data_IF_218369783789
#
_entry.id   IF_218369783789
#
_cell.length_a   1.000
_cell.length_b   1.000
_cell.length_c   1.000
_cell.angle_alpha   90.00
_cell.angle_beta   90.00
_cell.angle_gamma   90.00
#
_symmetry.space_group_name_H-M   'P 1'
#
loop_
_entity.id
_entity.type
_entity.pdbx_description
1 polymer ?
#
# COMPACT_ATOMS: atom_id res chain seq x y z
N UNK A 1 28.25 -31.59 -2.04
CA UNK A 1 28.24 -30.67 -1.52
C UNK A 1 28.15 -28.98 -2.14
N UNK A 2 29.31 -29.21 -2.95
CA UNK A 2 29.19 -28.13 -3.94
C UNK A 2 28.33 -27.86 -4.66
N UNK A 3 27.58 -28.90 -5.16
CA UNK A 3 26.66 -28.59 -6.36
C UNK A 3 25.24 -28.37 -6.14
N UNK A 4 25.11 -28.67 -4.52
CA UNK A 4 23.89 -28.47 -3.89
C UNK A 4 23.68 -27.03 -3.80
N UNK A 5 24.79 -26.54 -3.27
CA UNK A 5 24.82 -24.97 -3.03
C UNK A 5 24.72 -24.16 -4.19
N UNK A 6 25.31 -24.51 -5.66
CA UNK A 6 24.92 -24.15 -6.59
C UNK A 6 23.08 -23.75 -7.22
N UNK A 7 23.26 -25.31 -6.93
CA UNK A 7 21.57 -25.32 -7.58
C UNK A 7 20.69 -24.24 -6.90
N UNK A 8 21.04 -24.32 -5.55
CA UNK A 8 20.62 -23.53 -4.47
C UNK A 8 20.77 -21.91 -4.80
N UNK A 9 21.86 -21.74 -5.18
CA UNK A 9 21.98 -20.03 -5.28
C UNK A 9 21.29 -19.58 -7.24
N UNK A 10 21.40 -20.45 -7.92
CA UNK A 10 20.85 -20.89 -9.35
C UNK A 10 19.65 -20.26 -8.85
N UNK A 11 18.60 -21.02 -8.31
CA UNK A 11 17.12 -21.01 -7.92
C UNK A 11 16.70 -19.88 -7.42
N UNK A 12 17.70 -19.02 -6.67
CA UNK A 12 17.47 -17.89 -5.58
C UNK A 12 17.54 -16.40 -6.67
N UNK A 13 18.64 -16.96 -7.86
CA UNK A 13 19.22 -15.48 -8.79
C UNK A 13 18.06 -15.74 -9.54
N UNK A 14 17.31 -16.94 -9.88
CA UNK A 14 15.79 -17.10 -10.75
C UNK A 14 14.74 -16.59 -10.15
N UNK A 15 14.60 -16.76 -9.14
CA UNK A 15 13.35 -15.79 -8.21
C UNK A 15 13.77 -14.72 -7.95
N UNK A 16 14.80 -14.12 -7.57
CA UNK A 16 15.55 -12.69 -7.82
C UNK A 16 14.77 -11.82 -8.27
N UNK A 17 15.44 -12.46 -9.78
CA UNK A 17 15.47 -11.86 -11.51
C UNK A 17 14.17 -11.66 -11.23
N UNK A 18 13.14 -12.64 -11.39
CA UNK A 18 11.46 -12.40 -11.68
C UNK A 18 10.82 -11.63 -10.95
N UNK A 19 11.15 -11.80 -9.33
CA UNK A 19 10.55 -10.45 -8.18
C UNK A 19 10.68 -9.30 -9.01
N UNK A 20 12.31 -8.91 -9.34
CA UNK A 20 12.96 -7.41 -10.22
C UNK A 20 12.29 -7.32 -11.55
N UNK A 21 12.31 -8.50 -12.10
CA UNK A 21 11.42 -7.60 -13.58
C UNK A 21 9.81 -7.92 -13.46
N UNK A 22 9.06 -8.37 -12.25
CA UNK A 22 7.71 -7.81 -12.45
C UNK A 22 7.82 -6.52 -11.57
N UNK A 23 8.52 -6.47 -10.52
CA UNK A 23 8.59 -5.23 -9.69
C UNK A 23 8.63 -3.93 -10.74
N UNK A 24 9.42 -4.12 -12.02
CA UNK A 24 9.96 -3.12 -12.70
C UNK A 24 8.73 -2.80 -13.59
N UNK A 25 7.85 -3.92 -13.83
CA UNK A 25 6.77 -3.44 -14.32
C UNK A 25 5.36 -2.32 -13.74
N UNK A 26 4.26 -2.09 -14.63
CA UNK A 26 3.53 -0.86 -14.22
C UNK A 26 2.92 -1.58 -13.24
N UNK A 27 2.44 -2.69 -13.18
CA UNK A 27 1.57 -3.08 -11.86
C UNK A 27 2.52 -3.33 -10.71
N UNK A 28 3.84 -3.49 -10.84
CA UNK A 28 4.45 -4.05 -9.68
C UNK A 28 5.08 -2.95 -9.21
N UNK A 29 5.26 -1.46 -10.33
CA UNK A 29 5.83 -0.22 -9.88
C UNK A 29 4.26 0.70 -8.93
N UNK A 30 3.22 0.41 -9.27
CA UNK A 30 2.37 0.74 -8.63
C UNK A 30 2.08 -0.12 -7.15
N UNK A 31 2.38 -1.08 -7.36
CA UNK A 31 2.05 -2.49 -5.82
C UNK A 31 3.24 -1.43 -4.96
N UNK A 32 4.19 -1.36 -5.43
CA UNK A 32 5.72 -1.15 -4.90
C UNK A 32 5.48 0.34 -4.14
N UNK A 33 4.75 1.51 -4.72
CA UNK A 33 4.63 2.87 -4.73
C UNK A 33 3.34 2.75 -3.13
N UNK A 34 2.29 2.24 -3.52
CA UNK A 34 1.16 1.49 -2.36
C UNK A 34 2.33 1.50 -0.84
N UNK A 35 2.70 0.66 -1.61
CA UNK A 35 3.98 -0.09 0.30
C UNK A 35 5.11 0.53 0.63
N UNK A 36 5.42 1.58 -0.63
CA UNK A 36 6.02 3.03 -0.18
C UNK A 36 5.31 4.01 0.60
N UNK A 37 4.25 4.46 0.32
CA UNK A 37 3.57 5.49 1.30
C UNK A 37 2.99 4.95 2.60
N UNK A 38 2.45 3.75 2.58
CA UNK A 38 1.82 2.88 3.86
C UNK A 38 3.22 2.65 4.63
N UNK A 39 4.56 2.24 4.61
CA UNK A 39 5.89 2.34 4.93
C UNK A 39 6.17 3.65 5.95
N UNK A 40 6.04 4.62 4.79
CA UNK A 40 6.53 6.41 4.89
C UNK A 40 5.35 6.40 6.09
N UNK A 41 4.38 6.59 6.08
CA UNK A 41 3.37 6.84 7.06
C UNK A 41 3.59 5.84 8.33
N UNK A 42 4.13 4.30 8.26
CA UNK A 42 4.31 3.87 9.58
C UNK A 42 5.37 4.71 10.07
N UNK A 43 6.32 4.47 9.52
CA UNK A 43 7.57 5.36 9.91
C UNK A 43 7.32 6.17 10.68
N UNK A 44 6.71 7.39 10.42
CA UNK A 44 6.24 8.82 10.94
C UNK A 44 4.42 8.30 11.99
N UNK A 45 3.61 7.67 12.23
CA UNK A 45 3.32 7.22 13.14
C UNK A 45 3.68 6.62 13.85
N UNK A 46 4.40 7.39 14.99
CA UNK A 46 4.80 6.24 16.22
C UNK A 46 6.30 5.15 16.13
N UNK A 47 6.36 4.27 15.12
CA UNK A 47 6.61 2.77 14.87
C UNK A 47 6.82 1.91 16.12
N UNK A 48 5.53 1.69 16.20
CA UNK A 48 5.10 1.24 17.94
C UNK A 48 5.68 -0.02 17.64
N UNK A 49 5.47 -0.75 16.68
CA UNK A 49 5.35 -2.12 16.33
C UNK A 49 5.67 -2.56 15.54
N UNK A 50 7.23 -3.23 14.81
CA UNK A 50 7.62 -3.82 12.93
C UNK A 50 6.32 -4.11 12.80
N UNK A 51 5.79 -5.41 13.40
CA UNK A 51 4.72 -6.14 13.21
C UNK A 51 3.42 -5.98 12.32
N UNK A 52 3.28 -4.28 13.28
CA UNK A 52 1.84 -3.56 12.30
C UNK A 52 2.79 -2.76 11.50
N UNK A 53 4.14 -2.07 11.15
CA UNK A 53 4.21 -2.04 9.85
C UNK A 53 4.16 -2.87 8.74
N UNK A 54 4.20 -3.84 8.56
CA UNK A 54 4.84 -5.03 7.80
C UNK A 54 3.12 -5.86 7.19
N UNK A 55 2.37 -5.51 8.47
CA UNK A 55 0.56 -5.62 7.91
C UNK A 55 0.23 -4.29 7.31
N UNK A 56 1.02 -2.72 7.79
CA UNK A 56 0.67 -1.92 7.02
C UNK A 56 1.11 -1.92 5.34
N UNK A 57 2.54 -2.24 5.27
CA UNK A 57 2.83 -2.44 3.99
C UNK A 57 2.19 -3.51 2.79
N UNK A 58 2.32 -4.33 3.55
CA UNK A 58 1.30 -5.20 2.90
C UNK A 58 -0.19 -5.16 2.14
N UNK A 59 -0.87 -4.37 3.40
CA UNK A 59 -2.11 -3.41 2.97
C UNK A 59 -2.50 -2.46 1.97
N UNK A 60 -1.27 -1.99 2.15
CA UNK A 60 -0.94 -0.50 1.04
C UNK A 60 -0.65 -0.75 0.08
N UNK A 61 -0.14 -2.00 -0.22
CA UNK A 61 0.57 -2.56 -1.63
C UNK A 61 -0.76 -3.06 -2.54
N UNK A 62 -1.21 -3.86 -1.48
CA UNK A 62 -2.95 -4.57 -2.19
C UNK A 62 -3.78 -3.60 -2.50
N UNK A 63 -3.99 -2.38 -1.68
CA UNK A 63 -5.13 -1.35 -1.38
C UNK A 63 -3.98 -0.21 -2.88
N UNK A 64 -2.91 0.12 -3.10
CA UNK A 64 -2.80 0.49 -3.93
C UNK A 64 -2.95 -0.16 -5.58
N UNK A 65 -2.57 -1.20 -5.67
CA UNK A 65 -3.30 -2.40 -6.88
C UNK A 65 -4.58 -1.95 -7.38
N UNK A 66 -5.64 -2.21 -6.38
CA UNK A 66 -6.99 -1.75 -6.80
C UNK A 66 -7.41 -0.53 -6.47
N UNK A 67 -6.88 0.50 -5.77
CA UNK A 67 -7.44 1.60 -5.79
C UNK A 67 -6.89 2.95 -6.39
N UNK A 68 -5.68 2.71 -7.08
CA UNK A 68 -5.25 3.50 -7.96
C UNK A 68 -5.95 4.33 -9.27
N UNK A 69 -6.88 3.63 -9.49
CA UNK A 69 -7.76 4.24 -10.41
C UNK A 69 -8.70 5.44 -9.91
N UNK A 70 -8.91 4.91 -8.99
CA UNK A 70 -10.38 6.04 -7.68
C UNK A 70 -9.01 7.12 -7.04
N UNK A 71 -8.31 7.03 -6.79
CA UNK A 71 -6.98 7.57 -6.03
C UNK A 71 -6.75 8.81 -7.20
N UNK A 72 -6.38 8.11 -8.73
CA UNK A 72 -6.16 9.39 -9.69
C UNK A 72 -6.63 10.29 -10.28
N UNK A 73 -8.37 9.65 -10.33
CA UNK A 73 -9.48 10.27 -10.11
C UNK A 73 -9.73 11.27 -9.40
N UNK A 74 -9.58 11.14 -8.27
CA UNK A 74 -9.48 12.75 -7.45
C UNK A 74 -8.74 13.21 -7.44
N UNK A 75 -7.19 12.57 -7.79
CA UNK A 75 -6.31 13.54 -8.11
C UNK A 75 -6.45 14.33 -9.17
N UNK A 76 -6.62 13.81 -10.10
CA UNK A 76 -6.91 14.57 -11.03
C UNK A 76 -8.01 15.83 -11.18
N UNK A 77 -8.93 15.66 -10.20
CA UNK A 77 -10.22 16.70 -10.28
C UNK A 77 -9.62 17.72 -9.13
N UNK A 78 -8.85 17.57 -7.91
CA UNK A 78 -8.12 17.78 -7.09
C UNK A 78 -6.61 19.23 -7.43
N UNK A 79 -6.09 18.25 -8.68
CA UNK A 79 -4.54 18.83 -9.31
C UNK A 79 -5.00 18.32 -11.25
N UNK A 80 -5.26 18.79 -11.64
CA UNK A 80 -5.61 19.01 -12.96
C UNK A 80 -3.99 19.36 -13.93
N UNK A 81 -3.15 19.34 -13.14
CA UNK A 81 -1.53 19.44 -13.80
C UNK A 81 -1.04 18.12 -13.68
N UNK A 82 -1.43 17.33 -12.72
CA UNK A 82 -1.12 15.85 -13.04
C UNK A 82 -2.03 14.67 -13.99
N UNK A 83 -3.20 15.56 -14.16
CA UNK A 83 -3.71 14.38 -14.92
C UNK A 83 -2.64 14.39 -16.79
N UNK A 84 -1.77 13.03 -16.49
CA UNK A 84 -1.67 12.86 -18.39
C UNK A 84 -0.48 12.40 -18.26
N UNK A 85 0.19 12.85 -16.82
CA UNK A 85 2.12 12.00 -16.83
C UNK A 85 2.25 10.81 -16.58
N UNK A 86 3.12 10.19 -17.15
CA UNK A 86 3.39 8.36 -17.24
C UNK A 86 3.18 8.10 -15.41
N UNK A 87 3.92 9.00 -14.34
CA UNK A 87 4.09 8.65 -13.06
C UNK A 87 2.72 9.13 -12.55
N UNK A 88 2.23 9.70 -12.74
CA UNK A 88 1.07 9.62 -12.24
C UNK A 88 0.10 8.71 -11.31
N UNK A 89 0.13 7.56 -12.14
CA UNK A 89 -0.24 6.21 -11.41
C UNK A 89 0.03 5.52 -10.86
N UNK A 90 1.90 5.94 -10.37
CA UNK A 90 2.59 5.85 -9.35
C UNK A 90 2.21 6.66 -8.03
N UNK A 91 2.51 7.70 -8.40
CA UNK A 91 1.85 8.84 -7.30
C UNK A 91 0.45 8.60 -6.82
N UNK A 92 -0.32 7.94 -7.38
CA UNK A 92 -1.61 8.10 -7.31
C UNK A 92 -1.72 6.08 -6.08
N UNK A 93 -0.36 5.40 -6.59
CA UNK A 93 -0.42 4.02 -6.17
C UNK A 93 0.01 4.27 -4.32
N UNK A 94 0.77 5.60 -4.33
CA UNK A 94 1.75 6.59 -3.06
C UNK A 94 0.43 6.83 -2.46
N UNK A 95 0.32 7.85 -2.80
CA UNK A 95 -1.19 8.43 -2.05
C UNK A 95 -2.34 7.07 -1.58
N UNK A 96 -2.60 6.48 -2.69
CA UNK A 96 -3.22 5.11 -2.23
C UNK A 96 -2.92 4.62 -0.76
N UNK A 97 -1.99 4.11 -0.72
CA UNK A 97 -0.84 3.66 0.57
C UNK A 97 -0.84 4.03 1.63
N UNK A 98 -0.86 5.86 1.56
CA UNK A 98 -0.56 7.00 2.70
C UNK A 98 -2.22 7.00 3.20
N UNK A 99 -2.99 6.90 2.52
CA UNK A 99 -4.03 7.21 2.40
C UNK A 99 -5.04 5.74 2.89
N UNK A 100 -4.99 4.98 2.99
CA UNK A 100 -5.98 3.42 3.20
C UNK A 100 -6.16 3.38 4.19
N UNK A 101 -4.82 3.38 5.23
CA UNK A 101 -5.44 2.87 6.41
C UNK A 101 -5.94 3.82 7.32
N UNK A 102 -6.06 4.90 7.22
CA UNK A 102 -6.11 6.03 7.78
C UNK A 102 -7.84 6.11 7.26
N UNK A 103 -8.53 5.70 5.69
CA UNK A 103 -9.79 5.42 5.45
C UNK A 103 -10.28 4.29 6.03
N UNK A 104 -9.67 3.03 6.53
CA UNK A 104 -10.14 2.19 6.99
C UNK A 104 -10.64 2.49 8.40
N UNK A 105 -9.69 3.22 9.14
CA UNK A 105 -9.97 3.48 10.75
C UNK A 105 -10.84 4.68 10.53
N UNK A 106 -11.52 5.40 9.90
CA UNK A 106 -12.44 6.27 9.40
C UNK A 106 -14.06 5.80 9.07
N UNK A 107 -13.76 4.71 8.22
CA UNK A 107 -15.08 4.20 8.29
C UNK A 107 -15.36 2.87 9.15
N UNK A 108 -14.45 2.07 9.83
CA UNK A 108 -14.73 1.70 11.23
C UNK A 108 -15.21 2.44 12.17
N UNK A 109 -14.77 3.96 12.75
CA UNK A 109 -15.30 5.05 13.45
C UNK A 109 -16.91 5.53 13.26
N UNK A 110 -17.15 5.37 12.00
CA UNK A 110 -18.24 5.70 11.19
C UNK A 110 -19.35 4.75 11.62
N UNK A 111 -19.21 3.42 11.39
CA UNK A 111 -19.90 2.06 11.65
C UNK A 111 -20.07 2.16 13.00
N UNK A 112 -18.85 2.26 14.24
CA UNK A 112 -19.60 2.10 15.29
C UNK A 112 -19.88 3.00 15.62
N UNK A 113 -19.38 4.08 15.56
CA UNK A 113 -20.66 5.45 15.86
C UNK A 113 -21.98 5.52 15.46
N UNK A 114 -22.43 4.66 14.42
CA UNK A 114 -24.08 4.33 13.81
C UNK A 114 -24.03 2.95 14.78
N UNK A 115 -23.77 2.12 15.14
CA UNK A 115 -24.01 0.65 15.69
C UNK A 115 -24.12 1.46 17.50
N UNK A 116 -23.29 1.88 18.10
CA UNK A 116 -22.78 2.18 19.33
C UNK A 116 -23.99 3.65 19.62
N UNK A 117 -24.96 3.92 19.08
CA UNK A 117 -25.80 4.86 18.73
C UNK A 117 -27.32 3.93 19.48
N UNK A 118 -26.74 2.83 19.83
CA UNK A 118 -27.94 2.35 20.75
C UNK A 118 -27.50 1.15 22.22
N UNK A 119 -26.35 1.59 22.72
CA UNK A 119 -26.09 1.38 24.09
C UNK A 119 -25.13 2.69 25.02
N UNK A 120 -25.89 4.05 24.79
CA UNK A 120 -26.01 5.21 26.30
C UNK A 120 -27.22 5.05 26.76
N UNK A 121 -26.91 3.51 27.41
CA UNK A 121 -27.73 4.06 28.89
C UNK A 121 -26.93 4.60 29.80
N UNK A 122 -27.19 5.89 29.84
CA UNK A 122 -26.63 6.77 31.25
C UNK A 122 -26.75 5.86 32.56
N UNK A 123 -25.86 6.49 33.51
CA UNK A 123 -26.12 7.04 34.31
C UNK A 123 -25.78 8.52 34.57
#
# INVERSE_FOLDING_TARGET
>A
MKEFVVQILEQIMLWAGLVLAWASGEAGRIFVAGGAGSLTRWLFSERRRIRDGAVQVITGSLLAHYMWPWTLAVMTVALPSLGGEPDSKVMAGFVSGLVGISAAKIALAMIEARAGGRDNGTP
#
